data_IF_327343559630
#
_entry.id   IF_327343559630
#
_cell.length_a   1.000
_cell.length_b   1.000
_cell.length_c   1.000
_cell.angle_alpha   90.00
_cell.angle_beta   90.00
_cell.angle_gamma   90.00
#
_symmetry.space_group_name_H-M   'P 1'
#
loop_
_entity.id
_entity.type
_entity.pdbx_description
1 polymer ?
#
# COMPACT_ATOMS: atom_id res chain seq x y z
N UNK A 1 -16.27 12.09 -39.13
CA UNK A 1 -15.48 10.84 -38.31
C UNK A 1 -15.43 11.56 -37.01
N UNK A 2 -16.07 11.28 -35.74
CA UNK A 2 -15.51 12.02 -34.62
C UNK A 2 -14.92 11.24 -33.78
N UNK A 3 -13.73 12.05 -33.29
CA UNK A 3 -12.85 11.88 -32.07
C UNK A 3 -13.37 11.44 -30.98
N UNK A 4 -13.20 9.84 -30.88
CA UNK A 4 -13.51 9.01 -29.48
C UNK A 4 -12.30 9.46 -28.51
N UNK A 5 -12.74 10.76 -27.52
CA UNK A 5 -12.11 10.64 -26.27
C UNK A 5 -12.74 9.80 -25.11
N UNK A 6 -11.67 8.79 -25.13
CA UNK A 6 -11.55 7.67 -24.04
C UNK A 6 -11.84 8.38 -22.90
N UNK A 7 -12.88 8.39 -22.11
CA UNK A 7 -13.39 8.54 -21.01
C UNK A 7 -13.13 7.52 -19.89
N UNK A 8 -11.69 8.09 -19.44
CA UNK A 8 -11.13 6.85 -18.56
C UNK A 8 -11.92 6.95 -17.16
N UNK A 9 -12.81 6.43 -17.24
CA UNK A 9 -13.59 6.59 -15.87
C UNK A 9 -12.86 5.87 -15.18
N UNK A 10 -12.56 6.50 -13.73
CA UNK A 10 -11.94 5.84 -13.02
C UNK A 10 -12.16 5.06 -11.87
N UNK A 11 -11.85 3.56 -12.52
CA UNK A 11 -13.06 2.61 -11.72
C UNK A 11 -12.07 2.48 -10.38
N UNK A 12 -12.65 2.36 -8.93
CA UNK A 12 -12.48 2.73 -7.69
C UNK A 12 -12.62 1.76 -7.52
N UNK A 13 -12.99 0.39 -7.80
CA UNK A 13 -12.90 -0.94 -7.45
C UNK A 13 -11.63 -1.76 -7.85
N UNK A 14 -10.85 -2.29 -7.07
CA UNK A 14 -9.58 -3.16 -6.65
C UNK A 14 -9.62 -4.21 -8.40
N UNK A 15 -8.24 -4.03 -9.26
CA UNK A 15 -8.38 -5.35 -10.13
C UNK A 15 -7.45 -6.19 -9.25
N UNK A 16 -8.17 -7.25 -9.85
CA UNK A 16 -7.50 -8.83 -9.07
C UNK A 16 -6.68 -9.65 -10.82
N UNK A 17 -5.54 -9.92 -10.09
CA UNK A 17 -5.38 -11.15 -10.95
C UNK A 17 -4.66 -12.32 -10.20
N UNK A 18 -5.34 -12.85 -10.60
CA UNK A 18 -4.78 -14.90 -10.48
C UNK A 18 -4.13 -15.30 -11.44
N UNK A 19 -2.77 -16.44 -10.76
CA UNK A 19 -1.94 -16.90 -11.76
C UNK A 19 -1.74 -18.00 -11.13
N UNK A 20 -1.91 -19.57 -11.71
CA UNK A 20 -1.85 -21.08 -10.78
C UNK A 20 -0.52 -21.57 -12.17
N UNK A 21 -0.27 -22.81 -10.97
CA UNK A 21 1.16 -23.12 -11.32
C UNK A 21 1.03 -24.70 -10.75
N UNK A 22 0.29 -25.58 -10.86
CA UNK A 22 0.47 -26.92 -9.76
C UNK A 22 -0.03 -26.48 -8.55
N UNK A 23 0.47 -26.47 -7.56
CA UNK A 23 0.34 -26.63 -6.20
C UNK A 23 -0.32 -24.63 -5.66
N UNK A 24 0.91 -23.84 -6.24
CA UNK A 24 1.01 -22.43 -6.31
C UNK A 24 -0.42 -21.76 -6.85
N UNK A 25 -0.67 -20.81 -5.80
CA UNK A 25 -1.42 -19.74 -6.26
C UNK A 25 -0.71 -18.52 -6.16
N UNK A 26 -0.75 -17.50 -7.23
CA UNK A 26 -0.36 -15.99 -6.82
C UNK A 26 -1.61 -14.99 -7.04
N UNK A 27 -2.12 -14.39 -6.22
CA UNK A 27 -2.92 -13.49 -6.31
C UNK A 27 -2.55 -12.08 -6.03
N UNK A 28 -2.68 -11.27 -6.81
CA UNK A 28 -2.68 -10.01 -7.11
C UNK A 28 -3.72 -9.36 -6.91
N UNK A 29 -3.49 -8.33 -6.04
CA UNK A 29 -4.62 -7.04 -5.95
C UNK A 29 -3.66 -5.52 -6.22
N UNK A 30 -4.51 -5.19 -7.15
CA UNK A 30 -4.14 -3.56 -7.84
C UNK A 30 -5.19 -2.67 -7.37
N UNK A 31 -5.35 -1.50 -6.85
CA UNK A 31 -5.43 -0.54 -6.66
C UNK A 31 -4.82 0.92 -6.98
N UNK A 32 -5.64 1.82 -6.81
CA UNK A 32 -5.30 3.04 -6.62
C UNK A 32 -4.58 3.82 -5.15
N UNK A 33 -4.01 4.96 -5.42
CA UNK A 33 -2.95 5.47 -4.58
C UNK A 33 -4.39 5.87 -3.26
N UNK A 34 -4.01 5.83 -1.87
CA UNK A 34 -4.89 6.24 -0.94
C UNK A 34 -4.72 7.78 -0.92
N UNK A 35 -5.85 8.06 -0.93
CA UNK A 35 -6.25 9.50 -1.02
C UNK A 35 -5.40 10.07 0.05
N UNK A 36 -4.88 11.37 0.13
CA UNK A 36 -3.94 12.25 0.81
C UNK A 36 -5.12 12.75 1.88
N UNK A 37 -6.30 12.67 2.24
CA UNK A 37 -6.71 13.06 2.55
C UNK A 37 -8.46 12.16 3.05
N UNK A 38 -9.36 12.39 3.75
CA UNK A 38 -10.46 11.70 4.52
C UNK A 38 -10.31 10.95 5.25
N UNK A 39 -11.44 10.31 5.89
CA UNK A 39 -11.42 9.44 6.52
C UNK A 39 -10.65 8.27 7.17
N UNK A 40 -10.44 7.64 5.49
CA UNK A 40 -10.04 6.33 5.15
C UNK A 40 -7.97 6.19 5.37
N UNK A 41 -7.87 7.56 4.59
CA UNK A 41 -6.24 8.19 5.34
C UNK A 41 -5.87 8.14 7.01
N UNK A 42 -6.86 8.77 7.43
CA UNK A 42 -6.90 8.85 8.92
C UNK A 42 -6.96 7.63 9.60
N UNK A 43 -7.92 6.69 9.43
CA UNK A 43 -7.97 5.37 9.63
C UNK A 43 -6.93 4.50 8.97
N UNK A 44 -5.52 4.48 8.39
CA UNK A 44 -5.18 4.11 8.16
C UNK A 44 -3.66 4.69 8.81
N UNK A 45 -3.71 6.00 8.99
CA UNK A 45 -2.43 6.53 9.83
C UNK A 45 -2.53 6.31 11.08
N UNK A 46 -3.71 6.78 11.98
CA UNK A 46 -3.84 5.80 13.09
C UNK A 46 -3.55 4.51 13.89
N UNK A 47 -3.14 3.58 12.71
CA UNK A 47 -3.30 1.84 12.68
C UNK A 47 -1.73 2.37 12.93
N UNK A 48 -0.67 3.28 12.33
CA UNK A 48 0.50 3.35 12.92
C UNK A 48 1.78 4.23 13.67
N UNK A 49 2.32 3.88 14.35
CA UNK A 49 3.04 5.10 15.01
C UNK A 49 4.36 5.37 14.19
N UNK A 50 3.87 6.50 12.92
CA UNK A 50 4.86 6.60 12.09
C UNK A 50 4.71 8.22 12.52
N UNK A 51 5.93 8.67 12.29
CA UNK A 51 6.29 10.59 12.62
C UNK A 51 5.35 11.09 11.09
N UNK A 52 6.38 10.11 9.79
CA UNK A 52 5.59 11.00 9.05
C UNK A 52 5.12 9.35 8.10
N UNK A 53 3.80 9.55 7.31
CA UNK A 53 3.74 8.18 6.20
C UNK A 53 4.87 8.52 4.75
N UNK A 54 4.48 7.74 3.83
CA UNK A 54 4.66 7.97 2.27
C UNK A 54 3.28 8.83 1.71
N UNK A 55 4.24 9.92 0.75
CA UNK A 55 3.11 10.29 0.24
C UNK A 55 1.70 9.38 -1.12
N UNK A 56 2.50 8.48 -1.14
CA UNK A 56 1.90 7.38 -1.94
C UNK A 56 2.01 6.14 -1.60
N UNK A 57 0.91 5.70 -0.62
CA UNK A 57 0.27 4.59 0.13
C UNK A 57 -0.53 3.84 -1.21
N UNK A 58 -0.24 2.38 -1.42
CA UNK A 58 -0.94 1.75 -1.99
C UNK A 58 -1.51 0.47 -0.67
N UNK A 59 -2.74 1.28 -0.15
CA UNK A 59 -3.09 0.40 1.13
C UNK A 59 -4.10 -1.11 1.18
N UNK A 60 -4.29 -0.81 0.19
CA UNK A 60 -5.36 -1.83 -0.65
C UNK A 60 -4.38 -3.00 -1.33
N UNK A 61 -3.15 -2.48 -1.89
CA UNK A 61 -2.44 -3.22 -2.87
C UNK A 61 -1.97 -4.47 -1.97
N UNK A 62 -2.00 -5.81 -2.90
CA UNK A 62 -1.58 -7.15 -2.27
C UNK A 62 -0.74 -8.57 -3.18
N UNK A 63 0.13 -8.48 -2.43
CA UNK A 63 0.87 -9.67 -3.19
C UNK A 63 0.39 -10.85 -2.40
N UNK A 64 -0.58 -11.97 -2.92
CA UNK A 64 -0.21 -12.63 -2.33
C UNK A 64 0.28 -14.34 -2.79
N UNK A 65 0.93 -15.33 -2.21
CA UNK A 65 1.33 -16.38 -2.26
C UNK A 65 1.00 -17.55 -1.77
N UNK A 66 0.19 -18.41 -2.22
CA UNK A 66 -0.76 -19.65 -1.45
C UNK A 66 0.20 -21.10 -1.81
N UNK A 67 0.92 -21.71 -1.04
CA UNK A 67 0.81 -23.25 -1.57
C UNK A 67 -0.26 -24.21 -0.99
N UNK A 68 -0.57 -25.12 -1.58
CA UNK A 68 -1.60 -25.84 -1.49
C UNK A 68 -0.98 -27.76 -1.74
N UNK A 69 -0.87 -28.47 -0.49
CA UNK A 69 -0.54 -29.42 -0.33
C UNK A 69 -1.15 -30.07 -1.51
N UNK A 70 -0.77 -31.17 -1.94
CA UNK A 70 -1.24 -32.27 -2.89
C UNK A 70 -2.32 -33.32 -2.52
N UNK A 71 -2.52 -33.86 -0.91
CA UNK A 71 -3.51 -34.21 -0.92
C UNK A 71 -4.58 -33.04 0.13
N UNK A 72 -4.74 -31.34 -0.32
CA UNK A 72 -5.29 -30.53 0.19
C UNK A 72 -5.81 -30.49 1.65
N UNK A 73 -4.81 -31.41 2.00
CA UNK A 73 -5.41 -30.90 3.91
C UNK A 73 -4.47 -29.70 4.92
N UNK A 74 -3.55 -29.10 3.84
CA UNK A 74 -2.50 -28.17 4.40
C UNK A 74 -2.24 -27.16 3.08
N UNK A 75 -2.48 -25.69 3.91
CA UNK A 75 -2.11 -24.46 3.07
C UNK A 75 -0.72 -23.87 3.94
N UNK A 76 -0.06 -23.12 3.03
CA UNK A 76 0.60 -22.48 3.64
C UNK A 76 0.32 -20.86 2.78
N UNK A 77 0.35 -19.83 3.67
CA UNK A 77 0.25 -18.59 2.54
C UNK A 77 1.47 -17.84 3.12
N UNK A 78 1.68 -16.54 2.51
CA UNK A 78 2.84 -15.09 2.32
C UNK A 78 1.73 -14.31 1.82
N UNK A 79 1.62 -13.42 2.32
CA UNK A 79 1.33 -11.77 1.10
C UNK A 79 1.77 -10.39 1.92
N UNK A 80 2.14 -9.89 0.95
CA UNK A 80 2.97 -8.90 1.11
C UNK A 80 1.75 -7.22 0.96
N UNK A 81 1.82 -6.73 2.24
CA UNK A 81 0.89 -5.50 1.70
C UNK A 81 2.05 -4.14 2.45
N UNK A 82 1.49 -3.06 2.25
CA UNK A 82 2.04 -1.81 2.83
C UNK A 82 1.93 -1.49 3.98
N UNK A 83 0.66 -2.24 4.67
CA UNK A 83 0.43 -2.03 5.84
C UNK A 83 1.37 -2.65 6.91
N UNK A 84 1.57 -3.98 6.84
CA UNK A 84 2.22 -4.66 7.21
C UNK A 84 3.73 -4.34 7.29
N UNK A 85 4.50 -3.75 6.23
CA UNK A 85 5.74 -3.41 5.96
C UNK A 85 5.83 -1.97 6.90
N UNK A 86 4.87 -1.37 6.92
CA UNK A 86 5.04 -0.03 7.71
C UNK A 86 4.81 -0.29 8.80
N UNK A 87 4.14 -0.92 9.71
CA UNK A 87 3.93 -1.75 10.98
C UNK A 87 5.73 -2.05 11.34
N UNK A 88 6.86 -2.33 11.09
CA UNK A 88 7.98 -3.19 10.81
C UNK A 88 9.09 -1.92 10.59
N UNK A 89 8.27 -0.29 10.22
CA UNK A 89 9.62 0.04 10.50
C UNK A 89 9.46 0.74 11.65
N UNK A 90 11.37 1.33 12.18
CA UNK A 90 11.85 1.63 13.65
C UNK A 90 11.25 2.88 13.42
N UNK A 91 11.02 3.82 14.15
CA UNK A 91 10.24 4.72 14.33
C UNK A 91 11.77 5.54 14.82
N UNK A 92 12.22 5.03 15.99
CA UNK A 92 13.29 5.43 16.74
C UNK A 92 14.71 5.86 15.81
N UNK A 93 14.50 5.48 14.60
CA UNK A 93 15.48 5.49 13.45
C UNK A 93 15.66 6.55 12.48
N UNK A 94 14.10 6.99 12.48
CA UNK A 94 14.05 8.12 11.82
C UNK A 94 14.38 9.70 12.04
N UNK A 95 15.74 9.99 11.62
CA UNK A 95 16.21 11.17 11.91
C UNK A 95 15.50 12.38 11.27
N UNK A 96 14.27 12.97 12.41
CA UNK A 96 13.87 14.42 12.30
C UNK A 96 14.99 15.63 12.45
N UNK A 97 15.50 15.60 11.26
CA UNK A 97 16.39 16.74 10.76
C UNK A 97 15.37 17.58 11.02
N UNK A 98 15.05 18.47 12.35
CA UNK A 98 14.42 19.55 12.51
C UNK A 98 15.44 20.75 12.12
N UNK A 99 15.26 21.49 10.38
CA UNK A 99 16.04 22.20 10.11
C UNK A 99 15.67 23.67 11.21
N UNK A 100 16.57 23.75 12.02
CA UNK A 100 15.88 25.55 12.62
C UNK A 100 16.69 26.42 11.98
N UNK A 101 15.87 27.01 11.02
CA UNK A 101 15.97 27.82 10.07
C UNK A 101 16.30 28.82 11.06
N UNK A 102 17.16 29.49 11.85
CA UNK A 102 18.00 30.63 12.44
C UNK A 102 17.65 31.58 11.80
N UNK A 103 16.15 32.58 11.63
CA UNK A 103 15.85 33.60 11.27
C UNK A 103 17.09 34.27 12.12
N UNK A 104 18.36 35.06 11.61
CA UNK A 104 18.74 36.16 12.21
C UNK A 104 18.12 37.32 11.65
N UNK A 105 16.71 37.43 12.29
CA UNK A 105 16.53 38.88 12.49
C UNK A 105 17.48 40.11 12.64
N UNK A 106 18.43 40.67 11.34
CA UNK A 106 19.37 41.84 12.13
C UNK A 106 18.26 43.39 12.18
N UNK A 107 18.20 43.70 13.14
CA UNK A 107 17.44 45.09 13.05
C UNK A 107 17.86 45.79 12.53
#
# INVERSE_FOLDING_TARGET
MGDVETVTVNSSAPKYSEYTSDNWLLSIKESHILRSGGQERKDFEDKLDLPSLPEMIFDVNEVRVVYTSENMTESSTICFNALDALKLVDCTKIPMEVSRFSSSFHL
#
